data_IF_994774670574
#
_entry.id   IF_994774670574
#
_cell.length_a   1.000
_cell.length_b   1.000
_cell.length_c   1.000
_cell.angle_alpha   90.00
_cell.angle_beta   90.00
_cell.angle_gamma   90.00
#
_symmetry.space_group_name_H-M   'P 1'
#
loop_
_entity.id
_entity.type
_entity.pdbx_description
1 polymer ?
#
# COMPACT_ATOMS: atom_id res chain seq x y z
N UNK A 1 -33.76 1.89 -13.98
CA UNK A 1 -33.23 1.95 -12.69
C UNK A 1 -31.90 1.12 -12.06
N UNK A 2 -30.77 1.64 -12.71
CA UNK A 2 -29.34 1.32 -13.07
C UNK A 2 -29.90 0.75 -11.13
N UNK A 3 -28.84 -0.41 -10.85
CA UNK A 3 -28.32 -0.55 -9.29
C UNK A 3 -27.19 0.34 -9.13
N UNK A 4 -27.30 0.63 -7.93
CA UNK A 4 -26.35 1.47 -6.85
C UNK A 4 -24.61 0.81 -7.48
N UNK A 5 -23.71 1.43 -8.07
CA UNK A 5 -22.87 0.79 -8.41
C UNK A 5 -22.13 0.03 -6.95
N UNK A 6 -21.59 -0.92 -7.02
CA UNK A 6 -21.44 -1.94 -6.39
C UNK A 6 -19.95 -1.32 -5.29
N UNK A 7 -19.42 -0.87 -4.34
CA UNK A 7 -18.54 -0.47 -4.24
C UNK A 7 -17.17 -1.41 -4.36
N UNK A 8 -17.38 -2.45 -4.57
CA UNK A 8 -16.25 -3.39 -4.99
C UNK A 8 -15.81 -3.49 -6.50
N UNK A 9 -16.98 -2.87 -7.32
CA UNK A 9 -17.20 -2.81 -8.54
C UNK A 9 -16.10 -1.12 -8.68
N UNK A 10 -16.33 -0.14 -8.14
CA UNK A 10 -15.34 0.85 -8.18
C UNK A 10 -13.81 0.95 -7.92
N UNK A 11 -13.81 -0.23 -7.25
CA UNK A 11 -12.26 -0.66 -6.59
C UNK A 11 -11.46 -1.58 -7.58
N UNK A 12 -12.88 -2.20 -8.35
CA UNK A 12 -11.86 -3.40 -9.21
C UNK A 12 -11.95 -2.57 -10.48
N UNK A 13 -12.77 -1.46 -11.00
CA UNK A 13 -12.29 -0.62 -12.25
C UNK A 13 -11.08 -0.01 -12.18
N UNK A 14 -10.59 0.52 -11.11
CA UNK A 14 -9.75 1.60 -10.56
C UNK A 14 -8.60 0.59 -10.84
N UNK A 15 -8.72 -0.82 -10.63
CA UNK A 15 -7.26 -1.79 -10.25
C UNK A 15 -7.12 -2.17 -11.79
N UNK A 16 -8.33 -2.46 -12.54
CA UNK A 16 -8.11 -3.10 -14.22
C UNK A 16 -7.28 -1.91 -14.63
N UNK A 17 -6.69 -1.01 -14.42
CA UNK A 17 -6.58 0.59 -15.10
C UNK A 17 -5.03 0.60 -14.38
N UNK A 18 -4.73 -0.05 -13.97
CA UNK A 18 -3.10 -0.21 -12.69
C UNK A 18 -2.07 -0.97 -13.40
N UNK A 19 -2.11 -0.18 -14.92
CA UNK A 19 -0.09 -1.09 -15.50
C UNK A 19 0.70 0.31 -14.54
N UNK A 20 1.55 -0.77 -13.76
CA UNK A 20 2.43 -0.05 -13.95
C UNK A 20 3.51 1.18 -14.52
N UNK A 21 3.43 1.95 -14.61
CA UNK A 21 4.28 3.03 -15.67
C UNK A 21 5.35 2.64 -14.54
N UNK A 22 6.84 2.39 -15.33
CA UNK A 22 8.05 2.58 -15.09
C UNK A 22 8.42 4.32 -14.61
N UNK A 23 8.90 4.42 -13.08
CA UNK A 23 9.39 5.82 -12.88
C UNK A 23 10.33 6.48 -13.64
N UNK A 24 10.23 7.77 -13.83
CA UNK A 24 10.85 8.67 -13.81
C UNK A 24 11.92 8.86 -13.43
N UNK A 25 13.15 9.59 -13.78
CA UNK A 25 14.29 10.14 -12.70
C UNK A 25 14.08 11.57 -11.98
N UNK A 26 12.57 12.13 -12.47
CA UNK A 26 12.98 13.76 -11.27
C UNK A 26 12.61 13.47 -10.15
N UNK A 27 12.11 12.47 -9.13
CA UNK A 27 11.60 12.54 -8.05
C UNK A 27 13.12 12.65 -7.43
N UNK A 28 14.16 12.31 -8.01
CA UNK A 28 15.30 12.17 -7.28
C UNK A 28 16.03 13.32 -7.32
N UNK A 29 15.65 14.88 -8.50
CA UNK A 29 16.17 16.06 -8.59
C UNK A 29 15.35 16.67 -7.58
N UNK A 30 14.20 16.64 -7.80
CA UNK A 30 13.40 17.68 -6.96
C UNK A 30 14.19 17.17 -5.15
N UNK A 31 14.36 15.92 -4.55
CA UNK A 31 14.91 15.29 -3.63
C UNK A 31 16.12 16.74 -3.22
N UNK A 32 16.90 16.65 -3.86
CA UNK A 32 18.70 17.30 -3.77
C UNK A 32 17.91 18.87 -4.18
N UNK A 33 17.07 19.45 -4.34
CA UNK A 33 16.79 20.91 -4.25
C UNK A 33 15.95 21.32 -3.18
N UNK A 34 15.35 20.60 -2.33
CA UNK A 34 14.53 20.08 -0.92
C UNK A 34 15.69 20.76 -0.04
N UNK A 35 16.63 19.89 0.13
CA UNK A 35 17.61 19.81 1.07
C UNK A 35 18.72 20.70 1.00
N UNK A 36 18.77 21.50 -0.36
CA UNK A 36 19.64 22.65 -0.21
C UNK A 36 18.80 24.03 0.46
N UNK A 37 17.93 24.28 0.84
CA UNK A 37 17.04 25.46 0.86
C UNK A 37 16.61 25.87 2.20
N UNK A 38 17.53 25.69 3.23
CA UNK A 38 17.49 25.94 4.67
C UNK A 38 18.73 26.64 5.26
N UNK A 39 18.39 28.27 4.73
CA UNK A 39 19.71 28.85 5.58
C UNK A 39 19.38 29.45 7.26
N UNK A 40 20.21 29.26 7.79
CA UNK A 40 19.92 29.53 9.22
C UNK A 40 19.42 31.12 9.63
N UNK A 41 18.92 30.81 10.49
CA UNK A 41 17.72 31.85 11.64
C UNK A 41 18.31 32.09 13.02
N UNK A 42 19.70 33.13 12.71
CA UNK A 42 20.21 33.65 13.74
C UNK A 42 19.21 34.83 14.03
N UNK A 43 18.89 34.69 15.40
CA UNK A 43 18.35 36.14 16.14
C UNK A 43 17.28 36.22 17.48
N UNK A 44 18.62 36.38 18.94
CA UNK A 44 18.05 36.13 20.47
C UNK A 44 16.97 37.19 20.98
N UNK A 45 16.65 38.07 20.16
CA UNK A 45 16.34 39.44 20.83
C UNK A 45 14.73 39.35 21.35
N UNK A 46 14.15 38.78 20.55
CA UNK A 46 12.69 38.89 21.01
C UNK A 46 12.40 38.17 22.45
N UNK A 47 13.39 36.61 22.80
CA UNK A 47 13.08 35.79 23.53
C UNK A 47 12.72 36.63 24.61
N UNK A 48 13.38 37.37 25.28
CA UNK A 48 13.89 37.88 26.96
C UNK A 48 12.63 38.92 27.61
N UNK A 49 11.82 39.45 26.77
CA UNK A 49 10.28 40.53 26.79
C UNK A 49 9.08 39.39 26.73
N UNK A 50 9.15 38.28 26.32
CA UNK A 50 8.03 37.22 26.28
C UNK A 50 8.03 36.63 27.45
N UNK A 51 9.70 36.10 27.83
CA UNK A 51 9.70 35.65 29.03
C UNK A 51 9.58 36.03 30.71
N UNK A 52 9.29 37.41 30.28
CA UNK A 52 8.82 38.29 31.44
C UNK A 52 7.70 38.50 31.83
N UNK A 53 6.70 38.45 30.49
CA UNK A 53 5.73 38.01 30.52
C UNK A 53 5.00 36.80 30.87
N UNK A 54 5.66 35.66 30.26
CA UNK A 54 5.21 34.34 30.79
C UNK A 54 5.54 34.12 32.40
N UNK A 55 6.23 34.85 33.10
CA UNK A 55 6.62 34.68 34.25
C UNK A 55 5.85 34.98 35.49
N UNK A 56 5.04 36.24 34.94
CA UNK A 56 4.32 37.49 35.94
C UNK A 56 2.41 36.73 35.63
N UNK A 57 2.51 35.62 34.25
CA UNK A 57 1.01 35.51 34.32
C UNK A 57 1.00 33.57 35.42
N UNK A 58 1.93 33.10 35.02
CA UNK A 58 2.51 31.73 36.00
C UNK A 58 2.57 31.93 37.27
N UNK A 59 3.02 33.19 37.74
CA UNK A 59 2.70 33.32 39.12
C UNK A 59 1.13 33.48 39.81
N UNK A 60 0.28 33.72 38.82
CA UNK A 60 -0.80 33.04 39.54
C UNK A 60 -0.75 31.38 39.65
N UNK A 61 -1.30 30.51 40.97
CA UNK A 61 -1.74 29.43 41.45
C UNK A 61 -2.60 28.69 40.10
N UNK A 62 -3.96 29.61 39.94
CA UNK A 62 -4.59 28.95 39.25
C UNK A 62 -4.81 28.87 37.45
N UNK A 63 -3.72 29.98 37.20
CA UNK A 63 -3.22 29.54 35.74
C UNK A 63 -1.79 28.87 35.77
N UNK A 64 -1.14 28.17 36.62
CA UNK A 64 0.02 27.02 36.84
C UNK A 64 -0.73 25.74 36.54
N UNK A 65 -1.75 25.70 37.64
CA UNK A 65 -2.66 24.06 37.55
C UNK A 65 -3.25 23.85 36.19
N UNK A 66 -4.03 25.21 35.68
CA UNK A 66 -4.79 24.88 34.53
C UNK A 66 -3.69 24.85 32.99
N UNK A 67 -2.54 25.77 33.32
CA UNK A 67 -1.13 25.50 31.67
C UNK A 67 -0.80 23.39 32.19
N UNK A 68 -0.45 23.50 33.61
CA UNK A 68 0.21 22.35 33.73
C UNK A 68 -0.82 21.60 33.47
N UNK A 69 -1.97 20.71 33.90
CA UNK A 69 -3.15 19.94 32.78
C UNK A 69 -3.36 20.13 31.27
N UNK A 70 -3.36 21.53 31.07
CA UNK A 70 -3.09 21.34 29.18
C UNK A 70 -1.94 20.58 28.83
N UNK A 71 -0.87 20.81 29.35
CA UNK A 71 0.27 20.19 29.02
C UNK A 71 0.48 18.74 28.91
N UNK A 72 -0.22 18.17 29.92
CA UNK A 72 -0.74 16.58 30.22
C UNK A 72 -1.57 16.50 29.15
N UNK A 73 -2.77 16.91 29.18
CA UNK A 73 -3.47 16.45 28.19
C UNK A 73 -2.86 16.40 26.69
N UNK A 74 -1.91 17.94 26.50
CA UNK A 74 -1.70 17.54 25.43
C UNK A 74 -0.70 16.91 24.94
N UNK A 75 0.29 16.28 26.33
CA UNK A 75 1.47 15.54 25.76
C UNK A 75 0.77 14.09 25.32
N UNK A 76 -0.17 13.35 25.97
CA UNK A 76 -1.38 12.57 25.75
C UNK A 76 -1.88 12.53 24.40
N UNK A 77 -2.15 13.72 23.96
CA UNK A 77 -3.04 13.95 22.39
C UNK A 77 -1.65 13.75 21.84
N UNK A 78 -0.61 14.28 21.93
CA UNK A 78 0.60 13.99 20.75
C UNK A 78 0.82 12.35 20.78
N UNK A 79 1.09 11.88 21.73
CA UNK A 79 1.50 10.24 22.22
C UNK A 79 0.26 9.43 21.52
N UNK A 80 -0.98 10.00 21.38
CA UNK A 80 -2.19 9.75 20.72
C UNK A 80 -1.86 9.86 19.39
N UNK A 81 -1.50 11.14 18.70
CA UNK A 81 -1.78 11.07 17.05
C UNK A 81 -0.21 10.30 16.49
N UNK A 82 1.14 10.15 17.89
CA UNK A 82 2.18 9.56 16.81
C UNK A 82 1.90 7.90 17.23
N UNK A 83 1.27 7.12 17.62
CA UNK A 83 0.24 5.79 18.23
C UNK A 83 -0.54 5.50 16.79
N UNK A 84 -1.50 6.74 16.68
CA UNK A 84 -2.33 6.61 15.16
C UNK A 84 -1.67 6.75 14.30
N UNK A 85 -0.55 7.24 13.59
CA UNK A 85 0.76 7.74 13.09
C UNK A 85 1.40 6.43 12.45
N UNK A 86 1.72 5.60 13.56
CA UNK A 86 2.61 4.46 13.96
C UNK A 86 1.95 3.48 12.88
N UNK A 87 0.71 3.42 13.75
CA UNK A 87 -0.31 1.66 13.37
C UNK A 87 -0.95 2.50 11.86
N UNK A 88 -0.95 3.55 11.87
CA UNK A 88 -1.36 3.89 10.34
C UNK A 88 0.02 3.03 9.01
N UNK A 89 1.37 3.19 9.56
CA UNK A 89 2.09 2.78 8.64
C UNK A 89 2.45 1.57 8.42
N UNK A 90 2.55 1.19 9.96
CA UNK A 90 2.21 -0.51 10.04
C UNK A 90 1.02 -1.24 9.09
N UNK A 91 -0.49 -0.38 9.15
CA UNK A 91 -1.01 -1.13 8.51
C UNK A 91 -0.78 -0.92 7.19
N UNK A 92 -0.30 0.26 6.62
CA UNK A 92 -0.19 0.05 5.34
C UNK A 92 0.82 -0.67 4.60
N UNK A 93 2.08 -1.04 5.36
CA UNK A 93 3.01 -2.03 5.00
C UNK A 93 2.18 -3.66 5.03
N UNK A 94 1.35 -3.87 6.17
CA UNK A 94 0.68 -5.35 5.75
C UNK A 94 -0.49 -5.32 5.02
N UNK A 95 -0.78 -4.31 4.77
CA UNK A 95 -2.14 -4.40 3.00
C UNK A 95 -1.01 -4.03 1.63
N UNK A 96 0.31 -3.98 2.06
CA UNK A 96 0.96 -3.96 0.79
C UNK A 96 1.83 -5.29 0.45
N UNK A 97 2.07 -5.87 1.64
CA UNK A 97 2.09 -7.22 1.79
C UNK A 97 1.45 -8.38 0.97
N UNK A 98 -0.01 -7.88 1.72
CA UNK A 98 -1.21 -8.87 1.32
C UNK A 98 -1.46 -8.63 0.17
N UNK A 99 -1.18 -7.34 -0.56
CA UNK A 99 -1.17 -7.30 -2.13
C UNK A 99 -0.62 -8.09 -3.07
N UNK A 100 0.56 -8.11 -2.04
CA UNK A 100 1.82 -8.86 -2.78
C UNK A 100 1.78 -9.72 -3.51
N UNK A 101 0.79 -10.94 -2.08
CA UNK A 101 0.44 -11.98 -2.07
C UNK A 101 -0.74 -12.66 -2.73
N UNK A 102 -1.52 -11.41 -3.08
CA UNK A 102 -2.22 -11.76 -4.04
C UNK A 102 -2.76 -11.42 -5.26
N UNK A 103 -1.74 -10.41 -5.41
CA UNK A 103 -1.54 -9.87 -6.85
C UNK A 103 -0.18 -10.58 -7.31
N UNK A 104 -0.25 -11.34 -8.58
CA UNK A 104 0.82 -11.77 -9.17
C UNK A 104 1.50 -10.78 -9.56
N UNK A 105 1.36 -9.88 -10.18
CA UNK A 105 1.58 -8.68 -10.97
C UNK A 105 2.63 -7.99 -9.88
N UNK A 106 2.43 -7.56 -8.38
CA UNK A 106 3.25 -7.06 -7.46
C UNK A 106 4.19 -7.65 -6.97
N UNK A 107 4.59 -9.07 -6.86
CA UNK A 107 5.09 -9.92 -6.51
C UNK A 107 6.89 -10.06 -7.43
N UNK A 108 7.53 -8.97 -6.15
CA UNK A 108 8.92 -8.21 -6.91
C UNK A 108 9.77 -8.99 -6.66
N UNK A 109 9.95 -10.65 -6.87
CA UNK A 109 11.04 -11.08 -7.63
C UNK A 109 10.80 -12.57 -7.93
N UNK A 110 10.86 -12.98 -9.24
CA UNK A 110 10.53 -13.68 -10.12
C UNK A 110 11.54 -15.23 -9.82
N UNK A 111 11.92 -15.73 -8.71
CA UNK A 111 12.50 -16.76 -8.08
C UNK A 111 12.65 -17.12 -7.00
N UNK A 112 12.62 -16.03 -5.76
CA UNK A 112 12.65 -16.20 -4.93
C UNK A 112 10.86 -16.94 -4.32
N UNK A 113 10.84 -18.22 -4.16
CA UNK A 113 9.56 -18.90 -3.49
C UNK A 113 10.45 -18.69 -2.24
N UNK A 114 9.37 -18.27 -1.78
CA UNK A 114 9.71 -16.91 0.06
C UNK A 114 9.46 -18.43 0.95
N UNK A 115 10.39 -18.95 1.37
CA UNK A 115 9.65 -20.31 2.19
C UNK A 115 8.69 -19.71 3.23
N UNK A 116 8.63 -18.43 3.66
CA UNK A 116 8.08 -17.53 5.04
C UNK A 116 6.46 -17.31 4.32
N UNK A 117 6.12 -17.49 2.61
CA UNK A 117 5.06 -17.38 2.27
C UNK A 117 3.70 -17.38 3.32
N UNK A 118 3.70 -19.24 3.55
CA UNK A 118 2.51 -19.75 4.27
C UNK A 118 2.43 -18.67 6.12
N UNK A 119 3.66 -18.37 6.41
CA UNK A 119 4.34 -17.63 8.19
C UNK A 119 3.76 -16.09 8.06
N UNK A 120 4.04 -15.61 6.71
CA UNK A 120 3.43 -14.28 6.11
C UNK A 120 2.11 -14.36 6.15
N UNK A 121 1.16 -15.36 5.31
CA UNK A 121 -0.08 -14.99 4.93
C UNK A 121 -0.88 -15.59 7.09
N UNK A 122 -0.82 -16.34 7.62
CA UNK A 122 -1.01 -16.53 8.90
C UNK A 122 -0.72 -15.46 9.72
N UNK A 123 0.08 -14.97 9.67
CA UNK A 123 0.23 -13.35 9.93
C UNK A 123 -1.04 -11.79 9.64
N UNK A 124 -0.86 -12.46 8.66
CA UNK A 124 -1.68 -11.30 7.56
C UNK A 124 -3.26 -11.66 7.80
N UNK A 125 -3.44 -12.89 7.56
CA UNK A 125 -4.62 -13.02 8.19
C UNK A 125 -5.08 -13.42 9.67
N UNK A 126 -3.84 -13.07 10.28
CA UNK A 126 -4.35 -12.82 12.54
C UNK A 126 -4.83 -11.05 12.28
N UNK A 127 -3.89 -10.56 11.59
CA UNK A 127 -4.32 -8.96 11.18
C UNK A 127 -5.29 -8.59 10.98
N UNK A 128 -6.06 -9.29 10.07
CA UNK A 128 -7.45 -8.97 9.35
C UNK A 128 -8.15 -9.50 10.33
N UNK A 129 -7.92 -10.42 10.90
CA UNK A 129 -8.84 -11.30 12.16
C UNK A 129 -8.84 -10.18 12.92
N UNK A 130 -8.28 -9.68 13.54
CA UNK A 130 -8.09 -8.33 14.36
C UNK A 130 -8.55 -7.26 14.04
N UNK A 131 -8.40 -6.59 12.91
CA UNK A 131 -8.93 -5.29 12.33
C UNK A 131 -10.34 -5.25 11.83
N UNK A 132 -10.83 -6.30 11.37
CA UNK A 132 -12.04 -6.88 10.99
C UNK A 132 -12.87 -7.40 11.77
N UNK A 133 -12.57 -7.72 12.78
CA UNK A 133 -13.23 -8.73 14.37
C UNK A 133 -14.02 -9.35 13.44
N UNK A 134 -12.99 -10.25 12.53
CA UNK A 134 -13.33 -11.76 12.48
C UNK A 134 -13.75 -12.77 12.86
N UNK A 135 -14.75 -13.86 12.99
CA UNK A 135 -14.94 -15.03 14.21
C UNK A 135 -14.08 -16.08 13.57
N UNK A 136 -13.92 -16.87 14.53
CA UNK A 136 -13.04 -18.22 13.92
C UNK A 136 -13.48 -18.91 12.55
N UNK A 137 -14.78 -19.09 12.75
CA UNK A 137 -15.77 -19.74 11.39
C UNK A 137 -14.78 -18.67 10.44
N UNK A 138 -15.27 -17.64 10.10
CA UNK A 138 -15.23 -16.94 8.61
C UNK A 138 -13.54 -16.80 8.65
N UNK A 139 -12.63 -16.35 9.26
CA UNK A 139 -11.51 -16.90 9.41
C UNK A 139 -10.70 -18.14 8.94
N UNK A 140 -11.33 -19.24 9.16
CA UNK A 140 -11.19 -20.65 8.75
C UNK A 140 -11.85 -20.44 7.19
N UNK A 141 -12.84 -19.85 6.65
CA UNK A 141 -13.32 -19.76 5.56
C UNK A 141 -12.52 -19.09 4.55
N UNK A 142 -11.91 -17.62 5.00
CA UNK A 142 -11.48 -16.60 4.31
C UNK A 142 -9.94 -17.88 4.20
N UNK A 143 -9.23 -18.22 5.20
CA UNK A 143 -7.66 -19.11 5.17
C UNK A 143 -8.49 -20.22 3.64
N UNK A 144 -9.44 -20.77 4.00
CA UNK A 144 -9.38 -22.03 2.83
C UNK A 144 -9.37 -21.35 1.43
N UNK A 145 -10.42 -19.89 1.38
CA UNK A 145 -10.12 -19.42 0.12
C UNK A 145 -9.23 -19.06 -0.29
N UNK A 146 -7.89 -18.47 0.12
CA UNK A 146 -6.80 -18.23 -0.20
C UNK A 146 -5.62 -19.62 -0.12
N UNK A 147 -5.79 -20.39 0.33
CA UNK A 147 -5.12 -21.93 0.39
C UNK A 147 -5.72 -22.54 -1.01
N UNK A 148 -6.64 -22.50 -1.50
CA UNK A 148 -7.32 -23.22 -2.93
C UNK A 148 -6.93 -22.79 -4.24
N UNK A 149 -6.39 -21.25 -3.41
CA UNK A 149 -6.20 -20.30 -5.30
C UNK A 149 -4.36 -20.36 -5.28
N UNK A 150 -3.74 -20.22 -3.45
CA UNK A 150 -2.47 -20.37 -4.04
C UNK A 150 -1.67 -20.92 -4.72
N UNK A 151 -1.61 -22.38 -5.58
CA UNK A 151 -0.91 -23.13 -6.22
C UNK A 151 -1.33 -22.19 -8.03
N UNK A 152 -2.63 -21.52 -8.17
CA UNK A 152 -2.73 -20.73 -9.51
C UNK A 152 -1.99 -19.70 -9.39
N UNK A 153 -1.75 -18.67 -8.12
CA UNK A 153 -1.61 -17.60 -8.64
C UNK A 153 0.06 -17.48 -8.01
N UNK A 154 0.41 -18.85 -7.61
CA UNK A 154 2.13 -19.48 -8.04
C UNK A 154 2.54 -19.51 -9.16
N UNK A 155 1.63 -20.30 -10.22
CA UNK A 155 1.62 -20.26 -11.55
C UNK A 155 1.83 -18.96 -12.43
N UNK A 156 0.95 -18.08 -12.04
CA UNK A 156 0.56 -16.53 -12.41
C UNK A 156 1.93 -15.92 -12.13
N UNK A 157 2.54 -15.73 -10.96
CA UNK A 157 3.52 -15.46 -10.72
C UNK A 157 5.01 -16.10 -11.61
N UNK A 158 5.26 -17.13 -11.45
CA UNK A 158 6.35 -17.57 -12.17
C UNK A 158 5.64 -17.52 -13.89
N UNK A 159 4.74 -16.97 -14.61
CA UNK A 159 4.35 -16.64 -15.92
C UNK A 159 4.88 -15.33 -15.82
N UNK A 160 4.80 -14.40 -15.00
CA UNK A 160 5.06 -13.01 -14.78
C UNK A 160 6.36 -12.65 -14.73
N UNK A 161 7.05 -13.18 -14.13
CA UNK A 161 8.64 -13.47 -14.25
C UNK A 161 9.11 -14.07 -15.51
N UNK A 162 8.82 -15.34 -15.86
CA UNK A 162 9.10 -15.28 -17.52
C UNK A 162 9.01 -14.43 -18.73
N UNK A 163 7.62 -13.40 -18.42
CA UNK A 163 7.49 -12.48 -19.11
C UNK A 163 8.53 -11.31 -19.47
N UNK A 164 8.83 -10.83 -17.50
CA UNK A 164 9.80 -9.89 -17.97
C UNK A 164 11.07 -10.09 -18.00
N UNK A 165 11.74 -11.72 -17.90
CA UNK A 165 13.07 -11.98 -18.37
C UNK A 165 12.62 -12.23 -19.89
N UNK A 166 11.82 -12.36 -20.59
CA UNK A 166 11.76 -12.13 -22.35
C UNK A 166 11.96 -10.70 -22.60
N UNK A 167 11.61 -9.73 -22.21
CA UNK A 167 11.61 -8.63 -22.03
C UNK A 167 12.83 -7.75 -21.74
N UNK A 168 13.46 -8.64 -20.87
CA UNK A 168 15.06 -8.18 -20.74
C UNK A 168 15.89 -8.91 -22.22
N UNK A 169 15.27 -9.79 -22.35
CA UNK A 169 15.91 -10.62 -23.68
C UNK A 169 15.62 -9.73 -24.63
N UNK A 170 14.26 -8.90 -25.21
CA UNK A 170 14.35 -8.24 -26.22
C UNK A 170 14.85 -6.83 -26.13
N UNK A 171 15.28 -6.41 -25.26
CA UNK A 171 16.03 -5.04 -24.76
C UNK A 171 17.34 -5.17 -24.79
N UNK A 172 17.78 -6.43 -24.29
CA UNK A 172 19.26 -7.03 -25.04
C UNK A 172 19.54 -6.94 -26.59
N UNK A 173 18.62 -7.66 -27.27
CA UNK A 173 18.94 -7.87 -28.58
C UNK A 173 18.81 -6.86 -29.48
N UNK A 174 17.98 -5.94 -28.84
CA UNK A 174 17.72 -4.53 -29.85
C UNK A 174 18.98 -3.72 -29.22
N UNK A 175 19.26 -4.07 -27.97
CA UNK A 175 20.98 -3.10 -27.72
C UNK A 175 22.41 -3.46 -28.39
N UNK A 176 22.28 -4.95 -28.44
CA UNK A 176 23.16 -5.46 -29.39
C UNK A 176 23.32 -5.64 -30.74
N UNK A 177 22.41 -6.07 -31.32
CA UNK A 177 22.39 -6.14 -32.89
C UNK A 177 21.03 -4.75 -34.02
N UNK A 178 20.66 -3.97 -32.86
CA UNK A 178 19.92 -3.20 -33.34
C UNK A 178 18.85 -3.08 -34.02
N UNK A 179 18.11 -4.65 -33.98
CA UNK A 179 16.97 -4.97 -35.13
C UNK A 179 16.35 -5.78 -33.62
N UNK A 180 15.02 -5.53 -33.86
CA UNK A 180 13.89 -6.29 -33.05
C UNK A 180 12.84 -6.89 -33.82
N UNK A 181 12.52 -8.64 -34.20
CA UNK A 181 11.85 -8.87 -34.58
C UNK A 181 10.05 -8.48 -34.40
N UNK A 182 9.60 -7.57 -35.03
CA UNK A 182 8.14 -6.87 -34.68
C UNK A 182 7.32 -7.82 -34.61
N UNK A 183 6.95 -8.66 -35.21
CA UNK A 183 6.17 -9.76 -34.87
C UNK A 183 6.16 -10.68 -33.75
N UNK A 184 7.16 -11.25 -33.42
CA UNK A 184 7.62 -11.87 -32.41
C UNK A 184 7.53 -10.97 -31.12
N UNK A 185 7.75 -9.53 -31.37
CA UNK A 185 7.06 -8.37 -30.00
C UNK A 185 5.91 -8.29 -30.10
N UNK A 186 5.14 -8.51 -31.00
CA UNK A 186 3.66 -8.26 -31.27
C UNK A 186 3.10 -9.16 -30.77
N UNK A 187 3.35 -10.70 -30.32
CA UNK A 187 2.84 -11.64 -30.08
C UNK A 187 3.21 -11.89 -28.64
N UNK A 188 4.21 -11.49 -28.39
CA UNK A 188 4.73 -10.90 -26.50
C UNK A 188 3.90 -10.02 -25.90
N UNK A 189 3.70 -8.87 -26.41
CA UNK A 189 2.99 -7.93 -26.13
C UNK A 189 1.03 -8.65 -25.81
N UNK A 190 0.78 -9.25 -26.79
CA UNK A 190 -0.07 -9.72 -26.75
C UNK A 190 -0.81 -11.12 -25.40
N UNK A 191 0.78 -11.58 -25.36
CA UNK A 191 0.73 -12.29 -24.18
C UNK A 191 1.12 -12.00 -22.78
N UNK A 192 1.25 -10.65 -22.49
CA UNK A 192 1.58 -10.12 -21.87
C UNK A 192 0.15 -9.32 -21.16
N UNK A 193 -0.52 -9.16 -22.31
CA UNK A 193 -1.94 -8.64 -21.81
C UNK A 193 -3.03 -9.75 -21.50
N UNK A 194 -2.80 -10.89 -22.10
CA UNK A 194 -3.81 -11.99 -21.87
C UNK A 194 -3.35 -12.12 -19.75
N UNK A 195 -1.93 -12.32 -19.89
CA UNK A 195 -1.49 -12.78 -18.64
C UNK A 195 -1.91 -11.58 -17.47
N UNK A 196 -1.92 -10.08 -18.10
CA UNK A 196 -2.22 -9.17 -17.05
C UNK A 196 -3.98 -9.37 -16.59
N UNK A 197 -4.47 -9.26 -17.74
CA UNK A 197 -5.87 -9.83 -17.69
C UNK A 197 -6.49 -11.40 -16.49
N UNK A 198 -5.33 -12.04 -17.07
CA UNK A 198 -5.72 -13.08 -15.70
C UNK A 198 -5.50 -13.09 -14.52
N UNK A 199 -4.20 -11.95 -14.43
CA UNK A 199 -3.67 -11.74 -13.05
C UNK A 199 -4.75 -10.82 -12.35
N UNK A 200 -5.19 -10.04 -12.99
CA UNK A 200 -6.45 -8.96 -12.72
C UNK A 200 -7.66 -9.65 -12.12
N UNK A 201 -8.32 -10.70 -12.93
CA UNK A 201 -9.49 -11.68 -12.40
C UNK A 201 -8.98 -12.41 -11.42
N UNK A 202 -8.18 -13.07 -11.47
CA UNK A 202 -7.83 -13.97 -10.72
C UNK A 202 -7.44 -12.99 -8.71
N UNK A 203 -7.22 -12.38 -9.02
CA UNK A 203 -6.82 -11.71 -7.93
C UNK A 203 -8.68 -10.64 -7.41
N UNK A 204 -8.90 -10.19 -8.82
CA UNK A 204 -10.41 -9.69 -8.42
C UNK A 204 -11.44 -10.55 -7.58
N UNK A 205 -11.27 -12.00 -8.54
CA UNK A 205 -12.19 -13.08 -7.48
C UNK A 205 -11.58 -13.46 -6.09
N UNK A 206 -10.71 -13.84 -5.95
CA UNK A 206 -10.27 -13.98 -4.31
C UNK A 206 -10.47 -12.74 -3.35
N UNK A 207 -10.27 -11.58 -3.73
CA UNK A 207 -10.93 -10.26 -3.07
C UNK A 207 -12.69 -10.31 -2.63
N UNK A 208 -13.48 -10.79 -4.04
CA UNK A 208 -14.92 -11.03 -3.69
C UNK A 208 -14.98 -11.94 -2.86
N UNK A 209 -14.47 -13.20 -3.39
CA UNK A 209 -14.83 -14.61 -2.74
C UNK A 209 -14.61 -14.25 -1.05
N UNK A 210 -13.29 -13.88 -0.58
CA UNK A 210 -12.99 -13.28 0.76
C UNK A 210 -13.83 -12.31 1.54
N UNK A 211 -14.36 -11.19 0.65
CA UNK A 211 -15.25 -10.31 1.29
C UNK A 211 -16.39 -11.13 1.16
N UNK A 212 -17.16 -12.22 0.27
CA UNK A 212 -18.39 -12.69 1.01
C UNK A 212 -18.49 -13.40 1.85
N UNK A 213 -17.60 -13.62 2.78
CA UNK A 213 -17.25 -14.68 4.09
C UNK A 213 -17.56 -13.08 5.34
N UNK A 214 -17.71 -12.08 5.06
CA UNK A 214 -17.86 -10.96 6.10
C UNK A 214 -19.19 -10.20 5.74
N UNK A 215 -19.67 -9.61 7.22
CA UNK A 215 -20.85 -8.94 7.17
C UNK A 215 -20.93 -7.51 6.31
N UNK A 216 -21.60 -6.96 5.59
CA UNK A 216 -21.51 -5.31 5.03
C UNK A 216 -20.59 -4.67 5.40
N UNK A 217 -20.94 -4.37 6.99
CA UNK A 217 -19.79 -3.64 7.54
C UNK A 217 -18.61 -4.15 7.59
N UNK A 218 -18.28 -5.36 7.97
CA UNK A 218 -16.73 -5.89 7.87
C UNK A 218 -16.15 -5.72 6.30
N UNK A 219 -17.05 -6.15 5.40
CA UNK A 219 -16.75 -6.10 3.60
C UNK A 219 -16.60 -4.67 3.61
N UNK A 220 -17.01 -3.18 3.92
CA UNK A 220 -16.76 -1.77 3.65
C UNK A 220 -15.84 -1.48 4.11
N UNK A 221 -15.08 -1.96 5.29
CA UNK A 221 -13.59 -2.23 5.88
C UNK A 221 -12.61 -2.51 5.49
N UNK A 222 -13.08 -3.59 5.18
CA UNK A 222 -12.16 -4.47 3.97
C UNK A 222 -11.65 -3.79 3.24
N UNK A 223 -12.40 -3.27 1.96
CA UNK A 223 -12.46 -2.59 1.27
C UNK A 223 -11.38 -1.24 1.32
N UNK A 224 -11.94 -0.68 2.15
CA UNK A 224 -11.34 0.48 2.76
C UNK A 224 -10.00 0.76 2.70
N UNK A 225 -9.35 -0.43 3.57
CA UNK A 225 -7.87 -0.81 3.97
C UNK A 225 -7.35 -1.10 2.66
N UNK A 226 -8.19 -1.57 1.73
CA UNK A 226 -7.42 -1.82 0.19
C UNK A 226 -7.28 -0.49 -0.29
N UNK A 227 -7.76 0.41 -0.13
CA UNK A 227 -7.74 1.57 -1.12
C UNK A 227 -6.67 2.61 -1.08
N UNK A 228 -6.20 2.79 -0.07
CA UNK A 228 -4.89 3.59 0.25
C UNK A 228 -3.59 2.71 -0.35
N UNK A 229 -3.47 1.61 -0.81
CA UNK A 229 -2.19 0.61 -0.84
C UNK A 229 -2.83 0.95 -2.52
N UNK A 230 -3.84 1.01 -3.19
CA UNK A 230 -4.35 0.95 -5.02
C UNK A 230 -4.58 2.05 -5.53
N UNK A 231 -4.42 3.43 -4.15
CA UNK A 231 -4.42 4.48 -4.43
C UNK A 231 -2.41 4.70 -4.79
N UNK A 232 -1.42 4.17 -3.95
CA UNK A 232 -0.04 4.36 -4.03
C UNK A 232 0.57 3.40 -5.33
N UNK A 233 -0.21 2.65 -5.97
CA UNK A 233 0.24 1.59 -6.95
C UNK A 233 -0.23 2.48 -8.24
N UNK A 234 -1.86 3.42 -8.02
CA UNK A 234 -2.30 4.27 -9.64
C UNK A 234 -1.86 5.65 -9.09
N UNK A 235 -0.85 5.64 -8.00
CA UNK A 235 -0.84 7.11 -7.80
C UNK A 235 0.25 7.95 -8.22
N UNK A 236 1.23 7.22 -8.85
CA UNK A 236 2.30 7.96 -9.80
C UNK A 236 1.37 8.82 -11.49
N UNK A 237 0.67 9.50 -10.65
CA UNK A 237 0.33 10.64 -11.47
C UNK A 237 0.16 11.73 -11.22
N UNK A 238 1.12 12.34 -11.00
CA UNK A 238 1.22 13.46 -11.68
C UNK A 238 2.91 14.31 -11.91
#
# INVERSE_FOLDING_TARGET
MQPPKEPLDNLLDRWGQSTPSSEPLESEVWRRIAAADNPDNDSPEVALGFLARIKAVFARPSFSIAFATACVLLGLFLVELRNSRQQAQHNLQLVQSYLRLVDPLLASNPGATDPHASDNLDALLTWMKNDLQLNDQQLARIKNVHQQRSPHLLALASQVAQMQQSLIQFENERASDGRVDFLEFARFVEQRRKLDLECNESTRRLIAESSDVMTPQQREQYLQLLDPALKTTGGGSL
#
